data_IF_876354897121
#
_entry.id   IF_876354897121
#
_cell.length_a   1.000
_cell.length_b   1.000
_cell.length_c   1.000
_cell.angle_alpha   90.00
_cell.angle_beta   90.00
_cell.angle_gamma   90.00
#
_symmetry.space_group_name_H-M   'P 1'
#
loop_
_entity.id
_entity.type
_entity.pdbx_description
1 polymer ?
#
# COMPACT_ATOMS: atom_id res chain seq x y z
N UNK A 1 -37.57 9.05 12.08
CA UNK A 1 -36.28 9.77 12.27
C UNK A 1 -35.81 9.40 10.95
N UNK A 2 -35.64 10.90 10.27
CA UNK A 2 -34.86 10.91 9.00
C UNK A 2 -33.47 10.17 8.74
N UNK A 3 -33.78 9.21 8.21
CA UNK A 3 -32.60 8.19 7.42
C UNK A 3 -31.38 9.05 7.17
N UNK A 4 -30.28 9.92 7.71
CA UNK A 4 -28.93 10.75 7.03
C UNK A 4 -28.51 9.30 6.03
N UNK A 5 -28.51 10.15 4.91
CA UNK A 5 -27.39 8.97 3.60
C UNK A 5 -25.96 9.90 4.29
N UNK A 6 -25.79 9.34 4.97
CA UNK A 6 -23.99 9.17 5.58
C UNK A 6 -23.31 9.49 3.58
N UNK A 7 -22.35 10.31 3.55
CA UNK A 7 -21.96 10.85 2.38
C UNK A 7 -20.00 10.43 2.50
N UNK A 8 -19.86 9.51 1.73
CA UNK A 8 -17.77 8.78 2.02
C UNK A 8 -17.69 9.38 1.01
N UNK A 9 -16.40 10.10 0.63
CA UNK A 9 -15.36 10.46 -0.43
C UNK A 9 -14.21 10.18 0.26
N UNK A 10 -13.28 9.70 -0.90
CA UNK A 10 -12.07 9.87 -1.05
C UNK A 10 -11.02 10.48 -2.29
N UNK A 11 -9.96 10.86 -1.46
CA UNK A 11 -9.39 11.72 -2.61
C UNK A 11 -8.15 11.92 -2.38
N UNK A 12 -7.32 11.36 -3.46
CA UNK A 12 -7.79 10.85 -4.96
C UNK A 12 -7.95 9.94 -4.81
N UNK A 13 -9.30 8.99 -5.00
CA UNK A 13 -9.46 7.89 -5.17
C UNK A 13 -8.92 6.47 -6.26
N UNK A 14 -7.71 7.11 -6.55
CA UNK A 14 -6.81 6.35 -7.17
C UNK A 14 -5.58 6.86 -7.04
N UNK A 15 -4.36 6.22 -6.39
CA UNK A 15 -3.46 6.96 -6.39
C UNK A 15 -2.13 5.97 -5.92
N UNK A 16 -0.96 6.77 -5.95
CA UNK A 16 0.26 5.67 -5.41
C UNK A 16 0.00 5.52 -4.14
N UNK A 17 0.53 4.10 -3.41
CA UNK A 17 0.46 4.01 -2.30
C UNK A 17 1.24 4.70 -1.44
N UNK A 18 2.49 5.83 -1.84
CA UNK A 18 2.87 6.61 -1.01
C UNK A 18 2.08 7.99 -1.49
N UNK A 19 0.77 8.20 -2.12
CA UNK A 19 0.53 9.22 -2.21
C UNK A 19 -0.53 9.44 -1.09
N UNK A 20 -0.61 10.55 -0.16
CA UNK A 20 -1.39 11.00 0.62
C UNK A 20 -2.94 11.09 -0.17
N UNK A 21 -4.09 10.85 0.81
CA UNK A 21 -5.15 10.70 0.29
C UNK A 21 -6.20 11.43 1.58
N UNK A 22 -7.00 12.11 1.40
CA UNK A 22 -7.82 12.56 2.38
C UNK A 22 -9.80 11.38 2.81
N UNK A 23 -9.69 11.46 3.40
CA UNK A 23 -10.97 10.74 3.82
C UNK A 23 -12.33 11.81 4.34
N UNK A 24 -13.11 12.01 3.51
CA UNK A 24 -13.88 13.00 3.72
C UNK A 24 -15.49 12.19 4.17
N UNK A 25 -16.18 12.45 5.12
CA UNK A 25 -16.99 11.76 5.69
C UNK A 25 -18.12 13.34 5.96
N UNK A 26 -19.47 13.11 5.62
CA UNK A 26 -20.22 14.17 5.43
C UNK A 26 -22.08 13.99 5.93
N UNK A 27 -22.85 14.62 6.12
CA UNK A 27 -24.02 14.22 6.13
C UNK A 27 -24.53 13.41 7.34
N UNK A 28 -23.47 13.48 8.81
CA UNK A 28 -23.82 12.71 9.58
C UNK A 28 -24.25 13.83 11.05
N UNK A 29 -25.08 13.58 11.70
CA UNK A 29 -25.35 14.42 12.61
C UNK A 29 -24.50 15.03 14.01
N UNK A 30 -24.06 16.62 14.18
CA UNK A 30 -23.28 17.11 15.02
C UNK A 30 -23.02 16.23 16.40
N UNK A 31 -21.63 16.18 16.43
CA UNK A 31 -21.34 15.27 17.21
C UNK A 31 -20.92 13.51 17.31
N UNK A 32 -21.57 13.16 16.20
CA UNK A 32 -21.94 11.63 15.95
C UNK A 32 -20.46 10.70 16.24
N UNK A 33 -20.36 10.07 16.75
CA UNK A 33 -19.26 9.06 16.82
C UNK A 33 -19.28 7.98 16.11
N UNK A 34 -18.09 8.11 14.96
CA UNK A 34 -17.49 6.78 14.12
C UNK A 34 -16.44 6.14 13.91
N UNK A 35 -16.76 5.22 13.51
CA UNK A 35 -15.04 4.25 12.92
C UNK A 35 -15.28 4.51 11.59
N UNK A 36 -14.31 5.26 11.11
CA UNK A 36 -13.54 4.89 9.68
C UNK A 36 -12.80 3.77 9.65
N UNK A 37 -13.26 3.05 8.79
CA UNK A 37 -12.54 1.50 8.54
C UNK A 37 -11.93 0.90 7.57
N UNK A 38 -10.62 0.76 7.04
CA UNK A 38 -9.90 0.34 6.30
C UNK A 38 -9.93 -0.88 5.79
N UNK A 39 -10.03 -2.09 4.87
CA UNK A 39 -10.03 -3.05 4.67
C UNK A 39 -9.16 -3.47 3.03
N UNK A 40 -8.20 -4.60 3.10
CA UNK A 40 -7.55 -4.67 2.36
C UNK A 40 -7.74 -6.29 2.58
N UNK A 41 -8.17 -6.88 0.78
CA UNK A 41 -7.90 -8.14 0.62
C UNK A 41 -6.86 -8.51 -0.28
N UNK A 42 -6.19 -9.61 -0.61
CA UNK A 42 -4.93 -9.82 -1.08
C UNK A 42 -5.84 -11.21 -2.16
N UNK A 43 -4.93 -11.68 -3.05
CA UNK A 43 -5.20 -12.71 -4.00
C UNK A 43 -5.02 -13.95 -2.79
N UNK A 44 -4.70 -14.19 -2.18
CA UNK A 44 -4.32 -15.12 -1.51
C UNK A 44 -6.06 -15.25 -0.35
N UNK A 45 -6.26 -14.38 -0.44
CA UNK A 45 -7.69 -14.50 0.50
C UNK A 45 -7.52 -13.81 2.55
N UNK A 46 -6.10 -13.51 2.64
CA UNK A 46 -5.68 -13.01 3.47
C UNK A 46 -6.11 -11.73 3.55
N UNK A 47 -6.52 -10.63 4.79
CA UNK A 47 -6.92 -9.55 5.08
C UNK A 47 -6.30 -8.88 6.03
N UNK A 48 -6.40 -7.60 5.71
CA UNK A 48 -5.48 -6.42 6.44
C UNK A 48 -6.82 -5.56 6.54
N UNK A 49 -6.52 -4.88 8.68
CA UNK A 49 -7.46 -3.74 8.91
C UNK A 49 -7.16 -3.11 9.34
N UNK A 50 -7.62 -1.43 9.24
CA UNK A 50 -6.87 -0.65 10.23
C UNK A 50 -8.27 -0.29 10.33
N UNK A 51 -8.34 1.20 11.67
CA UNK A 51 -9.55 1.79 11.82
C UNK A 51 -9.19 3.14 12.38
N UNK A 52 -10.09 3.95 12.47
CA UNK A 52 -9.82 5.37 13.55
C UNK A 52 -11.14 5.50 13.76
N UNK A 53 -11.09 6.03 15.26
CA UNK A 53 -12.24 6.52 15.76
C UNK A 53 -12.57 8.56 16.22
N UNK A 54 -13.90 8.83 15.20
CA UNK A 54 -13.85 10.35 15.33
C UNK A 54 -15.01 10.74 15.40
N UNK A 55 -15.15 11.76 15.95
CA UNK A 55 -16.40 12.66 16.11
C UNK A 55 -16.70 13.66 14.81
N UNK A 56 -17.91 13.98 14.78
CA UNK A 56 -18.36 14.88 13.68
C UNK A 56 -18.26 16.39 14.25
N UNK A 57 -17.73 17.35 13.46
CA UNK A 57 -17.83 18.87 14.21
C UNK A 57 -19.18 19.05 13.98
N UNK A 58 -19.38 20.35 14.33
CA UNK A 58 -20.34 20.86 14.17
C UNK A 58 -21.61 21.31 13.18
N UNK A 59 -21.06 20.86 11.84
CA UNK A 59 -21.90 20.98 10.46
C UNK A 59 -21.59 19.33 9.96
N UNK A 60 -21.49 18.56 10.64
CA UNK A 60 -21.43 16.66 10.97
C UNK A 60 -20.75 16.29 9.85
N UNK A 61 -19.22 16.63 9.72
CA UNK A 61 -18.52 16.41 9.06
C UNK A 61 -17.06 15.81 9.72
N UNK A 62 -16.16 14.77 9.32
CA UNK A 62 -15.33 14.47 9.88
C UNK A 62 -14.17 14.10 8.54
N UNK A 63 -13.02 14.93 8.24
CA UNK A 63 -12.04 15.09 7.60
C UNK A 63 -10.53 14.84 8.31
N UNK A 64 -9.73 15.97 8.27
CA UNK A 64 -8.63 15.71 8.80
C UNK A 64 -8.46 16.15 10.63
N UNK A 65 -9.35 16.03 10.88
CA UNK A 65 -9.68 15.25 12.57
C UNK A 65 -8.88 14.27 12.79
N UNK A 66 -8.19 14.47 14.50
CA UNK A 66 -7.47 13.75 14.83
C UNK A 66 -8.14 12.28 15.06
N UNK A 67 -7.62 11.47 15.20
CA UNK A 67 -8.08 10.10 15.18
C UNK A 67 -8.21 9.95 16.95
N UNK A 68 -9.22 9.13 17.57
CA UNK A 68 -9.40 9.55 19.01
C UNK A 68 -8.93 8.35 20.00
N UNK A 69 -8.70 6.85 18.60
CA UNK A 69 -8.00 5.94 18.93
C UNK A 69 -8.36 4.84 17.80
N UNK A 70 -7.96 3.44 17.99
CA UNK A 70 -8.00 2.33 17.05
C UNK A 70 -6.72 1.71 16.95
N UNK A 71 -6.52 1.85 15.22
CA UNK A 71 -5.26 1.06 14.77
C UNK A 71 -3.91 2.59 14.90
N UNK A 72 -4.20 3.52 14.97
CA UNK A 72 -3.79 4.87 15.37
C UNK A 72 -4.58 5.66 15.84
N UNK A 73 -3.90 7.33 16.41
CA UNK A 73 -4.44 8.32 17.21
C UNK A 73 -3.47 9.56 16.31
N UNK A 74 -4.23 10.95 17.07
CA UNK A 74 -3.74 12.22 15.94
C UNK A 74 -4.30 12.36 14.37
N UNK A 75 -3.66 13.49 14.19
CA UNK A 75 -3.80 13.83 12.83
C UNK A 75 -2.94 12.90 11.53
N UNK A 76 -3.92 11.52 11.17
CA UNK A 76 -2.74 11.19 10.33
C UNK A 76 -3.56 10.49 9.17
N UNK A 77 -3.34 11.28 7.76
CA UNK A 77 -3.73 11.10 6.52
C UNK A 77 -3.49 9.80 6.20
N UNK A 78 -2.37 9.04 6.52
CA UNK A 78 -2.09 7.58 5.72
C UNK A 78 -2.04 6.44 7.41
N UNK A 79 -2.51 7.01 8.20
CA UNK A 79 -2.96 6.04 9.25
C UNK A 79 -3.78 4.69 8.72
N UNK A 80 -4.86 5.10 7.97
CA UNK A 80 -5.51 3.66 7.14
C UNK A 80 -4.79 3.02 6.90
N UNK A 81 -3.44 3.53 6.37
CA UNK A 81 -2.83 2.03 5.44
C UNK A 81 -1.54 1.96 5.90
N UNK A 82 -0.62 2.90 6.89
CA UNK A 82 0.29 2.52 7.76
C UNK A 82 0.03 1.53 8.74
N UNK A 83 -0.61 1.76 9.47
CA UNK A 83 -1.01 0.61 10.80
C UNK A 83 -2.33 -0.16 10.51
N UNK A 84 -2.41 -0.46 8.95
CA UNK A 84 -2.81 -1.90 8.75
C UNK A 84 -2.41 -2.73 9.40
N UNK A 85 -2.84 -4.43 9.78
CA UNK A 85 -2.61 -5.26 10.92
C UNK A 85 -3.33 -6.16 10.08
N UNK A 86 -3.04 -7.82 10.08
CA UNK A 86 -4.06 -8.89 9.73
C UNK A 86 -5.04 -8.54 10.62
N UNK A 87 -6.20 -9.41 10.18
CA UNK A 87 -7.62 -9.42 10.58
C UNK A 87 -7.28 -10.46 11.89
N UNK A 88 -8.00 -10.30 13.10
CA UNK A 88 -7.82 -11.20 13.96
C UNK A 88 -8.70 -12.58 13.54
N UNK A 89 -7.73 -13.62 13.94
CA UNK A 89 -7.71 -15.34 14.14
C UNK A 89 -6.25 -15.43 12.29
N UNK A 90 -5.69 -13.88 11.66
CA UNK A 90 -5.09 -14.69 11.18
C UNK A 90 -3.58 -15.41 11.19
N UNK A 91 -3.11 -16.30 10.38
CA UNK A 91 -2.11 -17.15 11.07
C UNK A 91 -0.72 -15.94 11.12
N UNK A 92 0.17 -16.35 11.97
CA UNK A 92 1.06 -15.85 12.71
C UNK A 92 1.96 -15.37 11.44
N UNK A 93 3.48 -13.99 11.37
CA UNK A 93 3.76 -13.89 10.92
C UNK A 93 3.47 -13.44 9.27
N UNK A 94 2.33 -13.55 9.22
CA UNK A 94 1.53 -13.09 7.77
C UNK A 94 2.34 -11.80 7.41
N UNK A 95 2.91 -12.29 5.83
CA UNK A 95 3.42 -10.62 5.47
C UNK A 95 2.65 -9.66 4.27
N UNK A 96 2.62 -9.18 4.17
CA UNK A 96 1.69 -7.98 3.31
C UNK A 96 3.09 -7.83 1.87
N UNK A 97 2.47 -9.34 0.86
CA UNK A 97 2.88 -9.22 -0.07
C UNK A 97 2.47 -7.98 -1.63
N UNK A 98 2.97 -7.27 -2.14
CA UNK A 98 2.87 -6.30 -3.01
C UNK A 98 2.84 -6.52 -4.11
N UNK A 99 1.97 -6.76 -4.92
CA UNK A 99 1.90 -6.74 -6.60
C UNK A 99 2.09 -5.10 -7.32
N UNK A 100 2.94 -5.53 -8.03
CA UNK A 100 3.56 -3.63 -8.88
C UNK A 100 2.36 -3.36 -9.99
N UNK A 101 1.99 -4.56 -9.95
CA UNK A 101 1.50 -4.45 -11.74
C UNK A 101 -0.10 -4.44 -11.42
N UNK A 102 -0.99 -4.70 -10.38
CA UNK A 102 -2.58 -4.51 -9.84
C UNK A 102 -2.18 -3.79 -9.03
N UNK A 103 -3.41 -2.81 -8.51
CA UNK A 103 -3.91 -2.02 -7.44
C UNK A 103 -3.50 -2.72 -5.97
N UNK A 104 -2.99 -2.17 -4.84
CA UNK A 104 -4.12 -2.34 -3.53
C UNK A 104 -5.38 -1.45 -3.90
N UNK A 105 -6.03 -2.78 -3.30
CA UNK A 105 -7.48 -2.35 -3.24
C UNK A 105 -7.94 -2.23 -1.77
N UNK A 106 -8.27 -1.06 -1.35
CA UNK A 106 -9.15 -0.97 -0.38
C UNK A 106 -10.26 -0.51 0.12
N UNK A 107 -11.01 -0.81 0.77
CA UNK A 107 -12.69 -0.73 0.74
C UNK A 107 -12.14 0.35 2.36
N UNK A 108 -12.78 1.62 2.47
CA UNK A 108 -12.93 2.41 3.11
C UNK A 108 -14.27 2.12 3.72
N UNK A 109 -14.80 2.32 4.62
CA UNK A 109 -16.37 2.15 5.49
C UNK A 109 -16.23 3.00 6.45
N UNK A 110 -17.58 3.32 6.40
CA UNK A 110 -18.14 4.25 8.07
C UNK A 110 -18.81 3.35 8.58
N UNK A 111 -19.09 3.71 9.82
CA UNK A 111 -19.54 2.81 11.36
C UNK A 111 -20.14 3.31 12.05
N UNK A 112 -20.93 3.51 12.72
CA UNK A 112 -22.03 3.96 13.80
C UNK A 112 -21.06 3.28 14.77
N UNK A 113 -20.41 4.76 15.79
CA UNK A 113 -19.85 4.21 17.21
C UNK A 113 -18.42 4.42 17.31
N UNK A 114 -17.60 4.36 18.39
CA UNK A 114 -16.53 3.81 18.03
C UNK A 114 -16.70 2.31 18.39
N UNK A 115 -16.04 1.25 16.98
CA UNK A 115 -15.85 0.37 17.00
C UNK A 115 -14.56 -0.60 17.00
N UNK A 116 -14.31 -1.13 17.39
CA UNK A 116 -12.80 -2.27 17.48
C UNK A 116 -13.02 -3.20 16.60
N UNK A 117 -13.94 -4.13 16.46
CA UNK A 117 -14.21 -5.40 16.39
C UNK A 117 -15.69 -5.61 15.19
N UNK A 118 -15.42 -6.47 14.72
CA UNK A 118 -16.36 -6.87 14.17
C UNK A 118 -17.33 -6.46 13.11
N UNK A 119 -16.03 -5.90 12.16
CA UNK A 119 -16.79 -4.75 11.13
C UNK A 119 -17.57 -5.97 10.05
N UNK A 120 -16.79 -7.07 9.83
CA UNK A 120 -17.03 -7.89 9.02
C UNK A 120 -18.89 -8.45 9.24
N UNK A 121 -19.26 -8.38 10.56
CA UNK A 121 -20.83 -8.90 11.03
C UNK A 121 -21.89 -7.66 10.70
N UNK A 122 -20.61 -6.62 10.23
CA UNK A 122 -22.14 -4.93 10.24
C UNK A 122 -22.05 -4.58 9.21
N UNK A 123 -23.03 -4.14 8.68
CA UNK A 123 -23.55 -2.92 7.69
C UNK A 123 -23.03 -1.81 7.86
N UNK A 124 -21.76 -1.26 6.99
CA UNK A 124 -21.54 -0.05 7.11
C UNK A 124 -22.64 1.03 7.04
N UNK A 125 -23.00 2.40 7.01
CA UNK A 125 -23.38 3.61 6.84
C UNK A 125 -23.11 3.68 5.75
N UNK A 126 -21.96 3.76 5.13
CA UNK A 126 -21.20 4.22 3.67
C UNK A 126 -19.58 3.41 3.44
N UNK A 127 -19.43 3.18 2.19
CA UNK A 127 -18.16 2.42 1.94
C UNK A 127 -18.16 2.83 0.32
N UNK A 128 -16.79 2.75 0.39
CA UNK A 128 -16.17 3.39 -1.20
C UNK A 128 -14.60 2.04 -1.41
N UNK A 129 -14.30 2.07 -2.50
CA UNK A 129 -12.92 1.42 -2.75
C UNK A 129 -11.75 2.15 -3.28
N UNK A 130 -11.00 2.59 -3.09
CA UNK A 130 -9.86 3.09 -3.79
C UNK A 130 -8.76 2.45 -3.85
N UNK A 131 -7.68 2.87 -4.95
CA UNK A 131 -7.09 2.01 -5.55
C UNK A 131 -5.57 2.77 -5.03
N UNK A 132 -4.38 1.81 -3.96
CA UNK A 132 -2.71 2.12 -4.35
C UNK A 132 -2.24 1.65 -5.03
N UNK A 133 -1.42 2.18 -6.47
CA UNK A 133 -0.63 1.70 -6.85
C UNK A 133 0.63 2.13 -6.69
N UNK A 134 2.04 0.66 -6.73
CA UNK A 134 2.96 0.70 -6.61
C UNK A 134 3.59 0.76 -7.80
N UNK A 135 3.31 1.21 -9.08
CA UNK A 135 3.70 1.62 -9.84
C UNK A 135 2.68 2.59 -11.09
N UNK A 136 3.11 3.89 -11.45
CA UNK A 136 2.37 5.13 -12.19
C UNK A 136 2.35 4.65 -13.17
N UNK A 137 1.32 4.74 -14.22
CA UNK A 137 1.27 4.81 -15.33
C UNK A 137 2.50 5.09 -16.41
N UNK A 138 2.80 4.46 -17.07
CA UNK A 138 3.96 5.08 -17.78
C UNK A 138 5.04 4.34 -17.82
N UNK A 139 5.15 4.05 -16.46
CA UNK A 139 6.41 3.45 -15.58
C UNK A 139 6.70 1.90 -16.93
N UNK A 140 7.85 1.53 -16.83
CA UNK A 140 8.05 0.36 -18.27
C UNK A 140 8.61 -0.70 -17.10
N UNK A 141 8.71 -1.78 -16.67
CA UNK A 141 8.94 -2.95 -16.18
C UNK A 141 9.47 -3.53 -16.57
N UNK A 142 10.65 -4.00 -16.58
CA UNK A 142 11.87 -4.91 -17.65
C UNK A 142 12.76 -5.97 -16.75
N UNK A 143 12.22 -7.22 -16.47
CA UNK A 143 12.49 -8.17 -15.53
C UNK A 143 13.99 -8.61 -16.37
N UNK A 144 15.08 -8.92 -16.15
CA UNK A 144 16.25 -9.10 -16.64
C UNK A 144 16.78 -10.39 -15.62
N UNK A 145 16.85 -11.66 -16.62
CA UNK A 145 17.23 -13.27 -16.36
C UNK A 145 18.17 -13.24 -16.51
N UNK A 146 19.40 -12.30 -17.65
CA UNK A 146 20.63 -12.53 -18.14
C UNK A 146 21.75 -12.71 -17.32
N UNK A 147 22.89 -13.35 -17.79
CA UNK A 147 24.35 -13.53 -17.41
C UNK A 147 24.10 -14.01 -15.67
N UNK A 148 22.88 -15.12 -15.24
CA UNK A 148 22.78 -15.07 -13.95
C UNK A 148 22.32 -14.15 -12.72
N UNK A 149 21.99 -13.50 -13.15
CA UNK A 149 21.86 -12.27 -12.79
C UNK A 149 19.89 -11.84 -12.82
N UNK A 150 19.10 -11.65 -11.56
CA UNK A 150 18.04 -11.99 -11.18
C UNK A 150 17.44 -10.68 -10.80
N UNK A 151 16.77 -9.70 -11.85
CA UNK A 151 16.61 -8.31 -11.58
C UNK A 151 15.34 -7.60 -12.04
N UNK A 152 15.11 -6.62 -11.63
CA UNK A 152 13.43 -5.88 -12.41
C UNK A 152 13.99 -4.81 -12.19
N UNK A 153 14.29 -4.14 -13.32
CA UNK A 153 14.61 -2.64 -14.16
C UNK A 153 13.91 -1.98 -14.29
N UNK A 154 12.87 -0.65 -13.45
CA UNK A 154 11.88 -0.20 -13.75
C UNK A 154 12.14 1.32 -13.86
N UNK A 155 11.70 1.84 -15.14
CA UNK A 155 12.10 2.99 -15.76
C UNK A 155 10.88 4.04 -15.75
N UNK A 156 11.23 5.58 -15.93
CA UNK A 156 9.93 6.53 -15.77
C UNK A 156 9.42 6.45 -17.08
N UNK A 157 8.12 6.87 -17.13
CA UNK A 157 7.84 7.08 -18.45
C UNK A 157 8.29 8.66 -18.95
N UNK A 158 8.00 9.10 -20.20
CA UNK A 158 9.03 10.13 -21.23
C UNK A 158 9.86 9.82 -21.63
N UNK A 159 10.52 10.75 -22.33
CA UNK A 159 12.47 10.72 -22.97
C UNK A 159 12.88 10.87 -22.23
N UNK A 160 14.73 10.92 -21.95
CA UNK A 160 15.39 11.41 -21.46
C UNK A 160 16.31 10.30 -20.49
N UNK A 161 17.42 10.99 -20.22
CA UNK A 161 18.90 9.98 -19.14
C UNK A 161 17.42 10.17 -17.88
N UNK A 162 17.50 9.56 -17.09
CA UNK A 162 17.11 9.33 -15.75
C UNK A 162 18.00 8.70 -14.86
N UNK A 163 18.28 9.58 -13.05
CA UNK A 163 18.98 8.98 -12.14
C UNK A 163 18.97 7.31 -12.37
N UNK A 164 19.91 6.75 -12.02
CA UNK A 164 19.86 5.36 -11.91
C UNK A 164 20.01 4.94 -10.32
N UNK A 165 19.63 4.57 -9.92
CA UNK A 165 19.56 3.84 -8.64
C UNK A 165 19.25 2.24 -8.05
N UNK A 166 20.25 1.87 -7.53
CA UNK A 166 20.28 -0.03 -7.61
C UNK A 166 20.19 0.02 -6.45
N UNK A 167 18.38 -0.95 -6.35
CA UNK A 167 17.87 -0.85 -5.20
C UNK A 167 17.92 -2.50 -4.40
N UNK A 168 18.46 -2.66 -3.61
CA UNK A 168 18.94 -3.95 -2.74
C UNK A 168 18.17 -4.39 -1.06
N UNK A 169 17.41 -5.16 -1.22
CA UNK A 169 16.26 -5.47 -0.38
C UNK A 169 16.93 -6.83 0.67
N UNK A 170 16.87 -6.70 1.78
CA UNK A 170 17.39 -7.14 2.72
C UNK A 170 16.44 -8.34 2.81
N UNK A 171 16.63 -9.04 3.56
CA UNK A 171 16.08 -10.53 4.32
C UNK A 171 15.81 -11.93 2.78
N UNK A 172 15.13 -12.78 3.32
CA UNK A 172 15.23 -13.75 2.82
C UNK A 172 13.76 -14.50 1.41
N UNK A 173 13.08 -12.99 1.29
CA UNK A 173 12.32 -13.00 0.97
C UNK A 173 12.86 -12.80 -0.92
N UNK A 174 12.54 -13.36 -2.32
CA UNK A 174 12.77 -13.31 -3.27
C UNK A 174 12.20 -11.90 -3.84
N UNK A 175 13.29 -11.33 -5.08
CA UNK A 175 13.31 -10.44 -5.29
C UNK A 175 11.90 -8.96 -5.39
N UNK A 176 12.19 -8.31 -4.34
CA UNK A 176 10.94 -7.30 -4.03
C UNK A 176 11.46 -5.95 -4.88
N UNK A 177 10.14 -5.94 -5.28
CA UNK A 177 10.18 -4.54 -6.84
C UNK A 177 9.15 -3.55 -6.58
N UNK A 178 8.31 -3.53 -5.51
CA UNK A 178 7.88 -2.28 -5.15
C UNK A 178 8.55 -0.52 -4.93
N UNK A 179 9.39 -0.87 -4.63
CA UNK A 179 10.19 -0.02 -3.61
C UNK A 179 10.36 0.87 -5.45
N UNK A 180 11.23 -0.08 -5.66
CA UNK A 180 11.83 0.24 -7.17
C UNK A 180 10.62 0.59 -8.09
N UNK A 181 9.72 0.39 -8.12
CA UNK A 181 8.39 0.74 -9.05
C UNK A 181 8.01 1.87 -8.60
N UNK A 182 8.25 2.33 -7.10
CA UNK A 182 7.59 3.43 -6.43
C UNK A 182 8.95 4.74 -6.84
N UNK A 183 9.87 4.21 -6.74
CA UNK A 183 11.25 5.33 -6.81
C UNK A 183 10.85 5.65 -8.77
N UNK A 184 11.02 4.68 -9.44
CA UNK A 184 10.23 4.95 -11.20
C UNK A 184 9.41 5.80 -11.02
N UNK A 185 7.98 5.91 -10.65
CA UNK A 185 6.87 6.51 -10.67
C UNK A 185 7.55 8.31 -10.01
N UNK A 186 8.37 8.03 -9.08
CA UNK A 186 8.56 9.22 -9.08
C UNK A 186 10.48 9.94 -10.25
N UNK A 187 10.22 9.51 -11.08
CA UNK A 187 11.47 9.59 -11.66
C UNK A 187 12.65 9.35 -11.80
N UNK A 188 13.07 8.20 -10.82
CA UNK A 188 14.46 7.41 -11.12
C UNK A 188 14.52 6.44 -11.23
N UNK A 189 15.33 5.81 -12.37
CA UNK A 189 15.44 4.89 -13.15
C UNK A 189 15.97 3.79 -11.76
N UNK A 190 15.43 2.43 -11.77
CA UNK A 190 15.81 1.70 -10.12
C UNK A 190 15.62 0.13 -10.64
N UNK A 191 16.86 0.02 -10.56
CA UNK A 191 17.14 -1.31 -10.64
C UNK A 191 16.91 -2.54 -8.91
N UNK A 192 15.64 -3.80 -9.26
CA UNK A 192 15.91 -4.15 -8.10
C UNK A 192 16.65 -5.71 -8.51
N UNK A 193 17.27 -5.73 -7.60
CA UNK A 193 18.17 -6.79 -7.71
C UNK A 193 18.56 -7.73 -6.90
N UNK A 194 18.31 -8.89 -7.10
CA UNK A 194 18.48 -10.59 -6.24
C UNK A 194 19.87 -10.45 -5.93
N UNK A 195 19.85 -10.54 -4.55
CA UNK A 195 21.62 -11.27 -4.60
C UNK A 195 21.63 -11.90 -3.27
N UNK A 196 20.53 -12.29 -2.79
CA UNK A 196 20.33 -13.43 -1.67
C UNK A 196 20.10 -14.49 -1.85
N UNK A 197 19.25 -14.63 -2.97
CA UNK A 197 18.36 -15.80 -3.26
C UNK A 197 18.34 -16.07 -4.97
N UNK A 198 19.47 -15.02 -5.53
CA UNK A 198 19.50 -16.11 -7.15
C UNK A 198 20.53 -17.79 -7.12
N UNK A 199 20.22 -18.24 -8.31
CA UNK A 199 20.19 -19.55 -8.74
C UNK A 199 21.30 -19.87 -7.96
N UNK A 200 22.63 -19.38 -8.27
CA UNK A 200 23.82 -19.78 -7.89
C UNK A 200 23.81 -19.75 -6.09
N UNK A 201 23.25 -18.76 -5.47
CA UNK A 201 23.22 -19.31 -4.26
C UNK A 201 22.54 -20.25 -3.64
N UNK A 202 21.28 -19.81 -4.33
CA UNK A 202 19.85 -21.22 -3.93
C UNK A 202 21.00 -22.62 -4.39
N UNK A 203 21.35 -22.90 -5.25
CA UNK A 203 22.06 -23.92 -5.90
C UNK A 203 23.36 -24.40 -5.14
N UNK A 204 24.11 -23.69 -4.54
CA UNK A 204 25.45 -23.32 -3.93
C UNK A 204 25.32 -23.21 -2.67
N UNK A 205 24.55 -22.68 -2.04
CA UNK A 205 24.62 -22.11 -0.55
C UNK A 205 26.00 -20.93 -0.71
N UNK A 206 26.84 -20.84 -1.86
CA UNK A 206 27.72 -19.61 -1.48
C UNK A 206 27.20 -17.92 -1.52
N UNK A 207 27.26 -17.36 -1.16
CA UNK A 207 26.83 -15.74 -1.00
C UNK A 207 27.59 -15.72 -2.58
N UNK A 208 26.87 -14.49 -3.70
CA UNK A 208 27.12 -13.64 -5.01
C UNK A 208 28.91 -13.19 -4.45
N UNK A 209 29.47 -13.13 -5.07
CA UNK A 209 30.84 -11.78 -5.38
C UNK A 209 30.33 -10.80 -5.69
N UNK A 210 31.56 -9.96 -5.89
CA UNK A 210 31.16 -8.19 -6.41
C UNK A 210 31.12 -8.28 -7.63
N UNK A 211 31.22 -9.24 -8.95
CA UNK A 211 31.21 -9.41 -9.64
C UNK A 211 29.95 -9.19 -10.18
N UNK A 212 29.00 -9.94 -9.23
CA UNK A 212 27.68 -10.09 -9.42
C UNK A 212 26.87 -8.79 -9.83
N UNK A 213 27.21 -7.68 -8.72
CA UNK A 213 26.98 -6.37 -9.06
C UNK A 213 27.73 -5.45 -9.90
N UNK A 214 29.06 -5.62 -10.11
CA UNK A 214 29.44 -4.87 -11.48
C UNK A 214 28.81 -5.22 -12.94
N UNK A 215 28.10 -6.25 -12.95
CA UNK A 215 27.55 -6.35 -14.24
C UNK A 215 27.09 -5.67 -15.25
N UNK A 216 28.42 -5.65 -16.25
CA UNK A 216 28.61 -3.89 -16.96
C UNK A 216 28.03 -3.75 -18.29
N UNK A 217 26.73 -4.52 -18.81
CA UNK A 217 25.66 -4.51 -19.73
C UNK A 217 25.21 -5.45 -19.38
N UNK A 218 23.75 -4.53 -19.02
CA UNK A 218 22.26 -4.79 -19.29
C UNK A 218 21.38 -4.47 -20.52
N UNK A 219 21.47 -5.27 -21.39
CA UNK A 219 20.54 -5.34 -22.58
C UNK A 219 19.33 -4.59 -22.14
N UNK A 220 19.23 -3.46 -22.42
CA UNK A 220 17.13 -2.93 -22.37
C UNK A 220 16.20 -2.27 -23.15
#
# INVERSE_FOLDING_TARGET
MKQCCVKLSVQPSKGLADEKFLVLVQKVPPGFQLTVHALHKNEDGHSWEAFGHYTANAIGTVNEDPSLGGTYSGVELMGLLWSLRPVPGSKPGLRYGKNVQTPMEVTISVYQGYRTQGFVDQVPLAGVVVERWYMAPGVRRVPITEGGLTATLFLPSGPGSFPGLLDLSGGEEKLMEYRAALLASHGIASLALDYLTPKITMETGKMVDNQYFEVSQINV
#
